data_IF_352538218394
#
_entry.id   IF_352538218394
#
_cell.length_a   1.000
_cell.length_b   1.000
_cell.length_c   1.000
_cell.angle_alpha   90.00
_cell.angle_beta   90.00
_cell.angle_gamma   90.00
#
_symmetry.space_group_name_H-M   'P 1'
#
loop_
_entity.id
_entity.type
_entity.pdbx_description
1 polymer ?
#
# COMPACT_ATOMS: atom_id res chain seq x y z
N UNK A 1 -0.15 33.75 0.64
CA UNK A 1 0.95 33.59 1.04
C UNK A 1 0.99 31.76 1.53
N UNK A 2 0.74 31.01 0.22
CA UNK A 2 0.29 29.24 0.52
C UNK A 2 1.36 28.50 1.65
N UNK A 3 1.32 28.79 2.98
CA UNK A 3 2.60 27.60 3.67
C UNK A 3 1.97 26.43 2.95
N UNK A 4 2.80 25.75 2.04
CA UNK A 4 2.89 24.29 1.10
C UNK A 4 3.00 23.44 1.97
N UNK A 5 1.85 22.59 2.65
CA UNK A 5 0.89 21.80 3.33
C UNK A 5 2.21 20.89 3.80
N UNK A 6 2.73 20.53 3.06
CA UNK A 6 3.74 19.34 2.69
C UNK A 6 5.52 19.83 2.80
N UNK A 7 5.46 21.23 3.06
CA UNK A 7 7.17 21.64 3.43
C UNK A 7 7.54 21.70 4.49
N UNK A 8 6.76 21.94 5.68
CA UNK A 8 6.83 22.25 7.16
C UNK A 8 8.13 20.74 7.94
N UNK A 9 7.92 21.03 8.69
CA UNK A 9 8.62 20.22 9.74
C UNK A 9 7.23 19.23 10.41
N UNK A 10 6.37 19.91 10.95
CA UNK A 10 5.10 18.05 10.89
C UNK A 10 5.14 17.59 9.88
N UNK A 11 5.43 18.34 7.99
CA UNK A 11 4.89 17.37 7.06
C UNK A 11 6.17 15.75 7.10
N UNK A 12 7.31 16.56 7.15
CA UNK A 12 8.62 15.47 7.47
C UNK A 12 8.43 14.61 8.86
N UNK A 13 7.81 14.83 9.82
CA UNK A 13 7.80 14.23 11.08
C UNK A 13 6.96 13.25 10.96
N UNK A 14 5.26 13.54 10.00
CA UNK A 14 4.61 12.49 10.20
C UNK A 14 4.80 11.73 8.66
N UNK A 15 5.87 11.99 7.70
CA UNK A 15 6.45 10.83 6.56
C UNK A 15 7.35 10.22 7.01
N UNK A 16 8.18 10.04 8.16
CA UNK A 16 9.15 9.63 8.77
C UNK A 16 8.09 8.63 10.08
N UNK A 17 7.08 8.69 10.43
CA UNK A 17 6.51 7.67 11.34
C UNK A 17 5.35 6.96 10.08
N UNK A 18 5.06 7.36 9.19
CA UNK A 18 4.12 6.83 7.63
C UNK A 18 4.94 5.45 7.39
N UNK A 19 6.42 5.88 6.98
CA UNK A 19 7.61 5.27 6.65
C UNK A 19 7.66 4.35 7.73
N UNK A 20 8.17 4.35 9.18
CA UNK A 20 7.99 3.44 10.12
C UNK A 20 7.06 2.37 10.13
N UNK A 21 5.79 2.51 10.10
CA UNK A 21 4.58 1.83 9.75
C UNK A 21 4.44 0.67 8.89
N UNK A 22 4.65 1.87 7.90
CA UNK A 22 4.91 0.32 6.85
C UNK A 22 5.67 -0.65 6.72
N UNK A 23 6.99 -0.13 7.53
CA UNK A 23 8.43 -1.22 7.55
C UNK A 23 7.70 -2.08 8.64
N UNK A 24 7.60 -2.10 9.78
CA UNK A 24 7.02 -2.73 10.47
C UNK A 24 5.52 -3.39 10.35
N UNK A 25 4.62 -3.15 8.94
CA UNK A 25 3.95 -4.13 8.46
C UNK A 25 4.53 -4.59 7.31
N UNK A 26 5.79 -4.46 6.66
CA UNK A 26 6.61 -5.57 5.78
C UNK A 26 7.20 -6.84 6.37
N UNK A 27 7.43 -6.02 7.83
CA UNK A 27 8.56 -7.25 8.81
C UNK A 27 6.97 -8.78 9.45
N UNK A 28 5.85 -8.57 9.05
CA UNK A 28 4.99 -8.97 9.49
C UNK A 28 4.01 -8.33 10.97
N UNK A 29 4.79 -7.41 11.58
CA UNK A 29 4.44 -7.31 13.14
C UNK A 29 3.20 -6.60 13.01
N UNK A 30 2.11 -6.70 12.04
CA UNK A 30 1.03 -5.94 11.60
C UNK A 30 -0.04 -7.38 12.85
N UNK A 31 0.47 -8.53 12.91
CA UNK A 31 -0.06 -9.79 13.45
C UNK A 31 0.11 -9.74 15.36
N UNK A 32 1.36 -8.80 15.89
CA UNK A 32 1.54 -8.97 17.09
C UNK A 32 1.17 -7.52 17.31
N UNK A 33 1.50 -6.94 16.60
CA UNK A 33 0.61 -5.39 17.04
C UNK A 33 -0.76 -4.19 16.37
N UNK A 34 -1.32 -4.17 16.93
CA UNK A 34 -2.46 -2.92 15.54
C UNK A 34 -1.88 -1.93 14.98
N UNK A 35 -1.22 -2.19 13.77
CA UNK A 35 -0.73 -1.07 13.23
C UNK A 35 -1.76 -0.22 12.72
N UNK A 36 -1.70 1.16 12.75
CA UNK A 36 -2.63 2.01 12.16
C UNK A 36 -3.13 1.21 10.48
N UNK A 37 -4.03 0.99 9.73
CA UNK A 37 -4.35 1.29 8.51
C UNK A 37 -5.55 1.58 7.73
N UNK A 38 -5.33 2.25 6.55
CA UNK A 38 -6.48 2.75 5.69
C UNK A 38 -6.68 1.92 5.12
N UNK A 39 -8.23 1.03 5.04
CA UNK A 39 -9.14 0.25 4.15
C UNK A 39 -10.26 1.32 3.56
N UNK A 40 -10.37 1.14 2.10
CA UNK A 40 -11.09 1.34 1.31
C UNK A 40 -12.22 0.35 1.36
N UNK A 41 -13.60 0.68 1.69
CA UNK A 41 -14.56 -0.55 2.00
C UNK A 41 -16.04 0.37 1.24
N UNK A 42 -16.53 -0.02 -0.06
CA UNK A 42 -17.62 0.17 0.04
C UNK A 42 -18.10 -0.76 -1.00
N UNK A 43 -19.68 -0.43 -1.53
CA UNK A 43 -20.19 -1.86 -2.84
C UNK A 43 -19.55 -1.80 -4.22
N UNK A 44 -20.36 -2.59 -4.46
CA UNK A 44 -19.69 -2.70 -6.32
C UNK A 44 -19.74 -1.76 -6.99
N UNK A 45 -18.36 -1.42 -7.61
CA UNK A 45 -18.54 -0.06 -8.57
C UNK A 45 -18.95 1.28 -7.99
N UNK A 46 -18.02 1.49 -7.00
CA UNK A 46 -18.30 2.97 -6.32
C UNK A 46 -17.21 3.37 -6.71
N UNK A 47 -16.31 2.72 -7.65
CA UNK A 47 -14.96 3.63 -7.98
C UNK A 47 -13.84 3.08 -6.95
N UNK A 48 -13.40 2.51 -5.56
CA UNK A 48 -12.61 2.07 -5.03
C UNK A 48 -11.31 1.90 -5.72
N UNK A 49 -11.49 0.79 -6.92
CA UNK A 49 -10.28 0.71 -7.86
C UNK A 49 -10.17 1.78 -8.37
N UNK A 50 -10.42 2.84 -8.79
CA UNK A 50 -10.31 3.85 -9.83
C UNK A 50 -9.52 5.15 -8.76
N UNK A 51 -9.76 5.24 -7.82
CA UNK A 51 -9.46 5.82 -6.31
C UNK A 51 -7.82 5.29 -6.53
N UNK A 52 -7.77 4.00 -5.77
CA UNK A 52 -6.39 3.73 -5.08
C UNK A 52 -5.35 4.25 -6.43
N UNK A 53 -5.82 3.67 -8.07
CA UNK A 53 -5.20 4.08 -9.66
C UNK A 53 -4.47 5.38 -9.41
N UNK A 54 -5.86 6.44 -8.94
CA UNK A 54 -5.36 7.83 -9.01
C UNK A 54 -4.35 8.20 -7.92
N UNK A 55 -4.17 7.46 -7.00
CA UNK A 55 -3.68 7.63 -5.80
C UNK A 55 -2.29 7.17 -5.98
N UNK A 56 -2.01 5.91 -6.32
CA UNK A 56 -0.84 5.10 -6.84
C UNK A 56 -0.19 5.56 -7.95
N UNK A 57 -0.42 6.29 -8.80
CA UNK A 57 -0.64 6.17 -10.35
C UNK A 57 -0.14 4.57 -11.21
N UNK A 58 -0.42 3.54 -10.66
CA UNK A 58 -0.49 2.68 -10.47
C UNK A 58 -2.02 1.71 -11.33
N UNK A 59 -1.84 1.47 -12.42
CA UNK A 59 -3.32 0.60 -12.91
C UNK A 59 -3.23 -0.72 -12.48
N UNK A 60 -4.62 -1.28 -11.90
CA UNK A 60 -4.68 -1.91 -11.21
C UNK A 60 -5.28 -3.34 -12.06
N UNK A 61 -5.54 -4.49 -12.38
CA UNK A 61 -6.14 -5.59 -13.25
C UNK A 61 -7.18 -5.48 -13.15
N UNK A 62 -7.72 -5.00 -14.46
CA UNK A 62 -9.58 -5.12 -14.66
C UNK A 62 -9.73 -6.66 -15.08
N UNK A 63 -10.55 -7.07 -14.69
CA UNK A 63 -11.31 -8.08 -15.67
C UNK A 63 -13.06 -8.32 -15.52
N UNK A 64 -13.22 -8.47 -16.62
CA UNK A 64 -15.04 -9.04 -16.59
C UNK A 64 -15.15 -9.63 -15.56
N UNK A 65 -16.02 -8.75 -14.78
CA UNK A 65 -16.13 -9.45 -13.12
C UNK A 65 -16.33 -9.18 -12.43
N UNK A 66 -15.61 -9.72 -11.06
CA UNK A 66 -15.42 -8.85 -9.79
C UNK A 66 -14.00 -8.74 -9.98
N UNK A 67 -13.77 -7.03 -9.46
CA UNK A 67 -12.70 -6.43 -10.16
C UNK A 67 -11.29 -6.67 -8.76
N UNK A 68 -12.08 -7.29 -7.77
CA UNK A 68 -10.36 -7.00 -6.75
C UNK A 68 -11.19 -8.97 -6.49
N UNK A 69 -9.75 -10.13 -6.44
CA UNK A 69 -10.30 -11.20 -6.27
C UNK A 69 -9.69 -11.51 -4.78
N UNK A 70 -8.34 -10.73 -4.51
CA UNK A 70 -7.64 -10.64 -3.32
C UNK A 70 -7.09 -9.13 -2.86
N UNK A 71 -7.33 -8.88 -1.66
CA UNK A 71 -6.72 -8.09 -1.03
C UNK A 71 -5.28 -7.04 -1.98
N UNK A 72 -5.45 -5.64 -1.55
CA UNK A 72 -4.56 -4.75 -2.69
C UNK A 72 -3.81 -3.98 -1.43
N UNK A 73 -2.65 -4.09 -0.85
CA UNK A 73 -2.36 -3.10 -0.02
C UNK A 73 -1.41 -2.25 -1.11
N UNK A 74 -1.36 -1.01 -0.58
CA UNK A 74 -0.91 0.17 -1.27
C UNK A 74 0.01 0.92 -0.54
N UNK A 75 1.35 0.65 -0.47
CA UNK A 75 2.15 1.43 0.17
C UNK A 75 3.03 2.34 -0.67
N UNK A 76 2.59 3.62 -0.20
CA UNK A 76 3.12 4.97 -0.99
C UNK A 76 4.27 6.01 -0.71
N UNK A 77 5.10 5.93 -0.96
CA UNK A 77 5.96 6.89 -0.45
C UNK A 77 6.46 8.12 -1.45
N UNK A 78 6.80 9.25 -0.28
CA UNK A 78 6.91 10.27 -1.41
C UNK A 78 9.07 10.54 -1.57
N UNK A 79 9.21 10.43 -2.94
CA UNK A 79 10.57 10.19 -3.26
C UNK A 79 10.63 11.95 -4.31
N UNK A 80 12.05 11.92 -4.09
CA UNK A 80 13.21 12.85 -5.13
C UNK A 80 13.18 12.31 -6.48
N UNK A 81 13.19 10.83 -6.49
CA UNK A 81 13.50 10.00 -7.63
C UNK A 81 12.77 10.07 -8.20
N UNK A 82 12.88 9.28 -9.74
CA UNK A 82 11.81 8.69 -10.21
C UNK A 82 10.78 8.13 -9.76
N UNK A 83 9.64 8.47 -10.83
CA UNK A 83 8.72 7.23 -9.95
C UNK A 83 9.38 5.65 -10.41
N UNK A 84 8.62 5.07 -9.57
CA UNK A 84 8.74 3.53 -9.60
C UNK A 84 7.45 2.62 -8.60
N UNK A 85 7.01 1.47 -9.49
CA UNK A 85 6.27 0.41 -8.92
C UNK A 85 6.94 -0.31 -8.77
N UNK A 86 6.95 -1.35 -7.55
CA UNK A 86 7.51 -3.01 -7.41
C UNK A 86 6.54 -3.87 -6.50
N UNK A 87 5.75 -5.01 -7.95
CA UNK A 87 4.93 -5.25 -6.81
C UNK A 87 5.54 -6.66 -6.18
N UNK A 88 4.81 -7.15 -5.24
CA UNK A 88 4.81 -8.02 -4.66
C UNK A 88 3.83 -9.29 -4.34
N UNK A 89 3.96 -10.07 -4.27
CA UNK A 89 2.76 -11.27 -4.17
C UNK A 89 3.76 -11.60 -2.54
N UNK A 90 2.11 -11.18 -1.61
CA UNK A 90 2.22 -11.66 0.00
C UNK A 90 1.91 -12.76 0.39
N UNK A 91 2.29 -13.48 1.06
CA UNK A 91 1.54 -14.47 1.40
C UNK A 91 2.16 -15.13 3.17
N UNK A 92 0.56 -15.24 3.19
CA UNK A 92 0.39 -15.41 5.31
C UNK A 92 0.36 -16.84 5.55
N UNK A 93 0.84 -17.04 6.26
CA UNK A 93 1.40 -18.07 6.83
C UNK A 93 0.58 -18.40 8.57
N UNK A 94 -0.56 -18.50 8.77
CA UNK A 94 -0.83 -18.69 9.96
C UNK A 94 -1.97 -19.53 10.33
N UNK A 95 -2.16 -20.20 11.65
CA UNK A 95 -3.16 -21.17 12.43
C UNK A 95 -4.02 -19.60 12.59
N UNK A 96 -5.64 -20.01 11.97
CA UNK A 96 -6.67 -19.30 12.31
C UNK A 96 -5.92 -18.00 13.80
N UNK A 97 -6.17 -16.56 12.73
CA UNK A 97 -5.93 -15.39 13.95
C UNK A 97 -4.79 -15.00 13.85
N UNK A 98 -4.56 -13.99 13.10
CA UNK A 98 -3.56 -12.68 12.59
C UNK A 98 -2.38 -13.00 12.90
N UNK A 99 -1.80 -14.36 13.38
CA UNK A 99 -0.27 -14.52 13.90
C UNK A 99 0.15 -15.87 13.17
N UNK A 100 1.03 -15.18 11.39
CA UNK A 100 1.25 -15.73 10.55
C UNK A 100 2.66 -15.15 10.38
N UNK A 101 3.70 -15.95 9.86
CA UNK A 101 4.90 -15.13 9.00
C UNK A 101 4.31 -14.75 8.11
N UNK A 102 4.61 -13.24 7.77
CA UNK A 102 4.72 -12.66 6.54
C UNK A 102 6.07 -13.07 5.17
N UNK A 103 5.86 -13.64 4.28
CA UNK A 103 6.58 -13.66 3.03
C UNK A 103 6.38 -12.65 2.04
N UNK A 104 7.18 -12.03 1.40
CA UNK A 104 7.12 -11.12 0.42
C UNK A 104 8.03 -11.80 -1.10
N UNK A 105 7.05 -11.59 -1.92
CA UNK A 105 7.76 -12.09 -3.45
C UNK A 105 7.94 -11.31 -4.39
N UNK A 106 8.90 -10.67 -4.89
CA UNK A 106 8.52 -9.71 -6.12
C UNK A 106 8.04 -10.53 -7.31
N UNK A 107 6.86 -9.39 -7.72
CA UNK A 107 5.94 -9.84 -8.36
C UNK A 107 6.44 -8.85 -10.48
N UNK A 108 7.14 -9.94 -11.14
CA UNK A 108 7.29 -9.26 -12.32
C UNK A 108 8.71 -8.47 -12.11
N UNK A 109 9.37 -8.23 -13.24
CA UNK A 109 10.46 -6.83 -13.19
C UNK A 109 9.71 -5.99 -13.96
N UNK A 110 8.97 -4.02 -13.40
CA UNK A 110 8.88 -3.58 -14.47
C UNK A 110 10.12 -2.74 -14.94
N UNK A 111 10.14 -3.51 -16.19
CA UNK A 111 10.86 -2.34 -17.31
C UNK A 111 10.02 -0.85 -17.30
N UNK A 112 10.46 0.45 -16.99
CA UNK A 112 9.89 1.62 -17.47
C UNK A 112 9.75 1.19 -19.40
N UNK A 113 8.71 0.84 -19.93
CA UNK A 113 8.17 1.25 -20.94
C UNK A 113 7.29 2.70 -21.34
#
# INVERSE_FOLDING_TARGET
MDQDINSNEHARQRRELLDLIIRLQSIGLGSELELPQIACIGSQSVGKSSLIESISGVALPRASGTCTRCPIECRLKRSEQAWEATVYLRFESGKSGYTGKTKEVQFGAFSNE
#
